data_IF_501763081644
#
_entry.id   IF_501763081644
#
_cell.length_a   1.000
_cell.length_b   1.000
_cell.length_c   1.000
_cell.angle_alpha   90.00
_cell.angle_beta   90.00
_cell.angle_gamma   90.00
#
_symmetry.space_group_name_H-M   'P 1'
#
loop_
_entity.id
_entity.type
_entity.pdbx_description
1 polymer ?
#
# COMPACT_ATOMS: atom_id res chain seq x y z
N UNK A 1 10.16 -11.30 -6.46
CA UNK A 1 10.30 -10.76 -7.70
C UNK A 1 11.83 -10.34 -8.42
N UNK A 2 12.46 -10.97 -9.21
CA UNK A 2 14.09 -10.94 -10.04
C UNK A 2 14.09 -9.86 -10.61
N UNK A 3 13.23 -9.54 -11.66
CA UNK A 3 12.95 -8.30 -12.34
C UNK A 3 13.47 -7.12 -11.99
N UNK A 4 14.48 -6.22 -12.66
CA UNK A 4 14.76 -5.05 -11.87
C UNK A 4 14.94 -4.26 -12.93
N UNK A 5 13.74 -3.11 -12.98
CA UNK A 5 13.61 -2.13 -13.98
C UNK A 5 14.17 -0.48 -13.30
N UNK A 6 14.20 0.31 -14.24
CA UNK A 6 14.28 1.27 -13.67
C UNK A 6 12.77 2.04 -13.13
N UNK A 7 12.50 3.15 -12.38
CA UNK A 7 11.55 3.20 -11.58
C UNK A 7 11.03 4.72 -11.57
N UNK A 8 9.91 5.01 -11.34
CA UNK A 8 9.36 6.71 -11.54
C UNK A 8 8.58 6.74 -10.12
N UNK A 9 9.58 7.75 -9.38
CA UNK A 9 8.58 8.19 -7.84
C UNK A 9 7.99 9.49 -8.17
N UNK A 10 6.72 9.55 -7.26
CA UNK A 10 6.35 10.74 -7.44
C UNK A 10 6.23 11.52 -5.68
N UNK A 11 7.41 12.26 -5.65
CA UNK A 11 7.45 13.33 -4.20
C UNK A 11 6.30 13.96 -3.85
N UNK A 12 6.19 13.91 -1.96
CA UNK A 12 5.23 14.34 -1.63
C UNK A 12 5.26 16.10 -1.50
N UNK A 13 6.43 16.48 -1.68
CA UNK A 13 6.69 18.07 -2.09
C UNK A 13 6.29 19.00 -3.40
N UNK A 14 5.12 19.52 -2.95
CA UNK A 14 4.42 20.28 -4.00
C UNK A 14 5.59 20.94 -4.82
N UNK A 15 6.90 21.36 -4.82
CA UNK A 15 7.77 22.50 -5.27
C UNK A 15 9.02 21.10 -6.27
N UNK A 16 8.76 20.25 -6.58
CA UNK A 16 9.13 19.43 -7.18
C UNK A 16 10.55 19.57 -7.87
N UNK A 17 11.40 20.00 -6.71
CA UNK A 17 12.73 20.20 -6.67
C UNK A 17 13.56 18.58 -7.12
N UNK A 18 14.42 18.51 -8.42
CA UNK A 18 14.82 17.22 -8.64
C UNK A 18 14.51 16.71 -9.55
N UNK A 19 12.74 16.88 -9.78
CA UNK A 19 11.52 16.17 -10.73
C UNK A 19 11.52 16.51 -11.79
N UNK A 20 10.25 16.53 -12.72
CA UNK A 20 10.17 16.95 -13.88
C UNK A 20 8.13 17.53 -13.48
N UNK A 21 7.90 18.24 -14.03
CA UNK A 21 6.34 18.26 -14.20
C UNK A 21 5.81 18.09 -15.39
N UNK A 22 4.95 16.77 -15.22
CA UNK A 22 3.91 16.36 -16.59
C UNK A 22 2.83 17.13 -16.10
N UNK A 23 2.37 17.98 -16.70
CA UNK A 23 1.26 18.66 -16.45
C UNK A 23 0.87 19.11 -15.33
N UNK A 24 0.11 18.86 -14.10
CA UNK A 24 -0.06 19.31 -12.36
C UNK A 24 1.23 18.06 -11.87
N UNK A 25 1.37 16.86 -12.30
CA UNK A 25 2.29 15.85 -11.42
C UNK A 25 3.26 16.00 -11.25
N UNK A 26 4.59 15.82 -10.40
CA UNK A 26 5.87 15.81 -10.38
C UNK A 26 6.19 14.73 -10.51
N UNK A 27 7.08 14.32 -11.11
CA UNK A 27 7.63 12.79 -10.99
C UNK A 27 9.56 13.07 -11.00
N UNK A 28 9.86 11.78 -10.52
CA UNK A 28 11.57 11.64 -10.47
C UNK A 28 11.27 10.39 -11.22
N UNK A 29 12.30 10.42 -12.19
CA UNK A 29 12.72 8.88 -13.00
C UNK A 29 13.86 8.56 -12.25
N UNK A 30 14.31 7.77 -12.01
CA UNK A 30 15.54 6.41 -11.20
C UNK A 30 15.77 6.14 -12.82
N UNK A 31 17.40 6.18 -12.99
CA UNK A 31 18.39 5.26 -13.81
C UNK A 31 18.75 3.84 -13.25
N UNK A 32 18.71 4.01 -12.09
CA UNK A 32 19.00 2.43 -11.24
C UNK A 32 17.84 1.74 -11.07
N UNK A 33 18.39 0.16 -11.57
CA UNK A 33 17.73 -0.97 -11.72
C UNK A 33 17.40 -1.49 -10.39
N UNK A 34 16.26 -1.63 -10.26
CA UNK A 34 15.59 -2.04 -8.74
C UNK A 34 15.03 -3.35 -8.95
N UNK A 35 14.41 -4.47 -8.38
CA UNK A 35 13.29 -5.11 -8.38
C UNK A 35 11.34 -4.00 -7.55
N UNK A 36 10.69 -4.70 -7.84
CA UNK A 36 9.45 -3.29 -7.55
C UNK A 36 9.51 -3.21 -6.25
N UNK A 37 9.90 -3.83 -5.08
CA UNK A 37 9.50 -3.71 -3.58
C UNK A 37 10.63 -3.00 -3.13
N UNK A 38 11.94 -2.83 -3.66
CA UNK A 38 13.45 -2.11 -3.29
C UNK A 38 12.76 -0.53 -4.10
N UNK A 39 12.40 -0.65 -5.63
CA UNK A 39 12.11 0.70 -6.10
C UNK A 39 10.96 1.51 -5.31
N UNK A 40 9.98 0.74 -4.57
CA UNK A 40 9.08 0.98 -3.60
C UNK A 40 9.59 1.82 -2.29
N UNK A 41 10.15 1.22 -1.63
CA UNK A 41 11.48 1.43 -0.41
C UNK A 41 11.88 2.43 -0.79
N UNK A 42 12.55 2.58 -1.90
CA UNK A 42 13.18 3.73 -2.45
C UNK A 42 12.91 4.63 -2.74
N UNK A 43 11.45 5.12 -3.40
CA UNK A 43 10.69 6.09 -3.40
C UNK A 43 10.36 6.64 -1.74
N UNK A 44 9.63 5.89 -1.28
CA UNK A 44 9.55 6.06 0.32
C UNK A 44 10.88 6.35 0.84
N UNK A 45 11.79 6.24 0.97
CA UNK A 45 13.04 6.69 1.73
C UNK A 45 13.78 8.59 1.46
N UNK A 46 12.91 8.33 0.33
CA UNK A 46 13.14 10.16 -0.36
C UNK A 46 11.72 11.23 0.11
N UNK A 47 11.15 10.46 1.00
CA UNK A 47 9.80 11.36 1.24
C UNK A 47 8.82 11.37 -0.09
N UNK A 48 8.19 10.45 -1.31
CA UNK A 48 8.00 9.76 -2.37
C UNK A 48 7.25 8.49 -2.29
N UNK A 49 6.73 8.08 -3.12
CA UNK A 49 5.98 7.04 -3.35
C UNK A 49 6.37 6.31 -4.85
N UNK A 50 6.21 5.17 -5.00
CA UNK A 50 5.72 4.81 -6.67
C UNK A 50 4.96 5.49 -7.22
N UNK A 51 5.07 5.85 -8.44
CA UNK A 51 5.12 7.29 -9.06
C UNK A 51 3.32 6.56 -9.74
N UNK A 52 1.97 7.24 -8.93
CA UNK A 52 0.81 6.58 -9.43
C UNK A 52 0.39 7.67 -11.04
N UNK A 53 0.55 7.35 -12.06
CA UNK A 53 0.33 8.29 -13.22
C UNK A 53 -0.97 9.24 -13.59
N UNK A 54 -0.60 10.39 -13.40
CA UNK A 54 -2.18 11.22 -13.23
C UNK A 54 -2.23 11.04 -14.80
N UNK A 55 -1.44 11.21 -16.09
CA UNK A 55 -1.84 10.89 -17.48
C UNK A 55 -0.20 10.20 -18.28
N UNK A 56 -0.98 8.83 -18.06
CA UNK A 56 0.13 7.70 -18.71
C UNK A 56 0.81 7.77 -19.90
N UNK A 57 -0.11 8.54 -20.62
CA UNK A 57 0.30 8.78 -22.27
C UNK A 57 1.43 10.19 -22.47
N UNK A 58 0.91 10.70 -21.34
CA UNK A 58 2.06 11.68 -21.27
C UNK A 58 3.18 11.63 -20.72
N UNK A 59 3.31 10.98 -19.64
CA UNK A 59 4.32 10.51 -19.29
C UNK A 59 5.39 9.20 -20.20
N UNK A 60 4.10 8.76 -20.51
CA UNK A 60 4.96 7.21 -21.60
C UNK A 60 5.64 8.59 -22.47
N UNK A 61 4.94 9.58 -23.43
CA UNK A 61 5.65 10.10 -24.34
C UNK A 61 7.06 10.87 -24.02
N UNK A 62 6.87 11.31 -22.75
CA UNK A 62 8.29 11.97 -22.02
C UNK A 62 9.28 10.80 -21.81
N UNK A 63 9.01 9.87 -21.24
CA UNK A 63 9.87 8.85 -20.96
C UNK A 63 10.75 7.78 -22.24
N UNK A 64 9.42 7.65 -23.83
CA UNK A 64 10.27 7.16 -24.73
C UNK A 64 11.10 8.16 -25.72
N UNK A 65 10.49 10.11 -25.28
CA UNK A 65 11.79 10.78 -26.11
C UNK A 65 12.72 11.42 -25.58
N UNK A 66 12.78 10.99 -23.85
CA UNK A 66 14.41 11.14 -22.79
C UNK A 66 14.56 9.70 -23.10
N UNK A 67 14.14 8.90 -22.99
CA UNK A 67 15.01 7.27 -22.15
C UNK A 67 14.44 6.57 -23.29
N UNK A 68 14.05 6.72 -24.44
CA UNK A 68 14.16 5.73 -25.30
C UNK A 68 12.87 4.84 -24.87
N UNK A 69 13.51 3.27 -24.98
CA UNK A 69 13.15 1.53 -25.15
C UNK A 69 13.15 1.27 -23.57
N UNK A 70 13.90 2.62 -22.35
CA UNK A 70 13.90 1.74 -21.26
C UNK A 70 12.39 1.65 -20.84
N UNK A 71 12.54 0.44 -19.72
CA UNK A 71 11.19 0.27 -19.05
C UNK A 71 11.25 0.34 -17.54
N UNK A 72 10.34 1.29 -17.13
CA UNK A 72 9.87 1.83 -15.69
C UNK A 72 8.66 1.05 -15.10
N UNK A 73 9.31 0.81 -13.36
CA UNK A 73 8.35 0.78 -12.87
C UNK A 73 7.25 1.68 -12.33
N UNK A 74 6.54 2.24 -12.87
CA UNK A 74 5.70 3.15 -11.55
C UNK A 74 4.48 2.38 -10.96
N UNK A 75 3.27 3.29 -9.89
CA UNK A 75 3.12 3.01 -9.09
C UNK A 75 1.80 2.00 -9.83
N UNK A 76 1.65 1.12 -10.07
CA UNK A 76 0.43 0.11 -10.71
C UNK A 76 -0.52 0.41 -9.44
N UNK A 77 -0.80 1.19 -9.28
CA UNK A 77 -2.30 1.24 -8.30
C UNK A 77 -3.08 0.35 -8.56
N UNK A 78 -3.37 -0.76 -7.88
CA UNK A 78 -4.49 -1.45 -7.95
C UNK A 78 -5.90 -0.84 -7.36
N UNK A 79 -6.40 -0.44 -8.75
CA UNK A 79 -7.70 0.27 -8.72
C UNK A 79 -8.56 -0.25 -7.82
N UNK A 80 -8.75 -0.83 -7.18
CA UNK A 80 -9.41 -1.41 -5.90
C UNK A 80 -9.10 -1.42 -4.65
N UNK A 81 -8.12 -1.07 -4.34
CA UNK A 81 -7.50 -0.65 -2.85
C UNK A 81 -7.41 0.51 -2.07
N UNK A 82 -7.12 1.85 -2.55
CA UNK A 82 -6.75 2.36 -1.70
C UNK A 82 -8.64 3.39 -1.38
N UNK A 83 -9.21 3.03 -2.29
CA UNK A 83 -10.89 3.65 -2.44
C UNK A 83 -11.60 3.12 -1.42
N UNK A 84 -11.26 1.59 -1.23
CA UNK A 84 -11.78 1.53 0.04
C UNK A 84 -11.87 1.92 1.32
N UNK A 85 -13.09 1.93 1.55
CA UNK A 85 -13.87 2.73 2.61
C UNK A 85 -13.65 2.10 3.97
N UNK A 86 -12.51 2.24 4.89
CA UNK A 86 -12.18 1.28 6.13
C UNK A 86 -13.53 2.19 7.27
N UNK A 87 -13.83 1.21 8.08
CA UNK A 87 -14.60 1.59 9.39
C UNK A 87 -13.58 2.67 10.25
N UNK A 88 -14.12 3.37 10.92
CA UNK A 88 -13.27 3.62 11.94
C UNK A 88 -12.72 2.45 12.71
N UNK A 89 -11.43 2.98 13.77
CA UNK A 89 -10.81 1.97 14.09
C UNK A 89 -11.38 1.82 15.67
N UNK A 90 -11.75 0.23 16.03
CA UNK A 90 -12.21 -0.11 17.52
C UNK A 90 -11.68 -0.89 18.17
N UNK A 91 -11.68 -1.07 19.39
CA UNK A 91 -11.31 -2.37 20.24
C UNK A 91 -11.77 -3.54 20.16
N UNK A 92 -11.51 -4.26 19.34
CA UNK A 92 -12.39 -5.51 18.48
C UNK A 92 -11.30 -6.74 17.98
N UNK A 93 -12.03 -7.74 17.83
CA UNK A 93 -11.15 -8.61 16.84
C UNK A 93 -12.56 -9.52 16.52
N UNK A 94 -11.81 -10.37 15.52
CA UNK A 94 -12.63 -11.26 14.67
C UNK A 94 -11.38 -13.17 15.51
N UNK A 95 -11.83 -14.33 16.73
CA UNK A 95 -11.14 -14.76 17.29
C UNK A 95 -11.47 -15.89 15.54
N UNK A 96 -10.13 -16.68 15.66
CA UNK A 96 -9.59 -18.01 14.47
C UNK A 96 -9.81 -17.51 13.03
N UNK A 97 -10.27 -16.12 12.90
CA UNK A 97 -10.20 -16.21 11.35
C UNK A 97 -9.04 -15.33 10.78
N UNK A 98 -7.87 -15.78 11.41
CA UNK A 98 -6.92 -15.03 10.70
C UNK A 98 -6.18 -15.77 9.41
N UNK A 99 -6.55 -15.21 7.95
CA UNK A 99 -5.72 -15.96 6.98
C UNK A 99 -4.30 -16.13 6.80
N UNK A 100 -4.36 -14.57 7.20
CA UNK A 100 -2.78 -14.64 7.24
C UNK A 100 -2.15 -13.08 8.30
N UNK A 101 -0.59 -13.58 9.17
CA UNK A 101 -0.16 -12.90 9.80
C UNK A 101 0.81 -12.40 9.37
N UNK A 102 1.38 -10.71 9.42
CA UNK A 102 3.07 -10.20 9.47
C UNK A 102 2.74 -9.44 10.43
N UNK A 103 4.28 -9.01 11.16
CA UNK A 103 5.11 -8.57 11.62
C UNK A 103 5.73 -7.41 11.19
N UNK A 104 5.84 -6.48 12.05
CA UNK A 104 6.34 -5.38 11.93
C UNK A 104 5.89 -3.60 11.18
N UNK A 105 4.78 -4.10 10.95
CA UNK A 105 3.98 -3.45 10.00
C UNK A 105 3.10 -2.53 11.05
N UNK A 106 2.76 -0.99 10.45
CA UNK A 106 1.88 -0.29 10.08
C UNK A 106 0.90 -0.79 10.34
N UNK A 107 -0.29 -0.08 10.92
CA UNK A 107 -2.01 -0.56 10.91
C UNK A 107 -2.35 -0.15 9.40
N UNK A 108 -1.77 0.71 8.96
CA UNK A 108 -2.13 1.26 7.07
C UNK A 108 -1.22 0.38 6.44
N UNK A 109 -0.06 0.32 6.90
CA UNK A 109 0.11 -1.15 5.71
C UNK A 109 -0.05 -2.53 5.88
N UNK A 110 -1.11 -2.60 7.48
CA UNK A 110 -2.15 -4.01 7.29
C UNK A 110 -3.10 -4.02 6.56
N UNK A 111 -3.81 -2.93 6.32
CA UNK A 111 -4.78 -2.42 5.25
C UNK A 111 -4.26 -2.78 3.68
N UNK A 112 -3.25 -2.17 3.42
CA UNK A 112 -2.62 -2.60 2.05
C UNK A 112 -2.11 -3.81 2.01
N UNK A 113 -1.45 -4.60 3.05
CA UNK A 113 -1.23 -6.31 3.07
C UNK A 113 -2.77 -7.17 2.73
N UNK A 114 -4.21 -6.71 3.28
CA UNK A 114 -5.00 -7.59 3.00
C UNK A 114 -5.52 -6.83 1.83
N UNK A 115 -5.15 -5.73 1.38
CA UNK A 115 -5.66 -5.89 0.17
C UNK A 115 -5.30 -6.65 -1.14
N UNK A 116 -3.81 -6.47 -1.28
CA UNK A 116 -2.38 -7.10 -2.10
C UNK A 116 -2.34 -8.94 -1.87
N UNK A 117 -3.15 -9.24 -0.64
CA UNK A 117 -2.83 -10.92 -0.18
C UNK A 117 -4.34 -11.51 -0.77
N UNK A 118 -5.40 -10.47 -0.30
CA UNK A 118 -6.75 -11.14 -0.66
C UNK A 118 -7.72 -10.49 -1.76
N UNK A 119 -7.20 -9.25 -2.22
CA UNK A 119 -7.51 -8.48 -3.07
C UNK A 119 -9.31 -8.03 -3.05
N UNK A 120 -10.20 -9.20 -3.97
CA UNK A 120 -11.51 -8.57 -3.62
C UNK A 120 -12.50 -9.57 -2.08
N UNK A 121 -11.28 -10.28 -1.89
CA UNK A 121 -11.35 -11.19 -0.72
C UNK A 121 -11.24 -10.32 0.69
N UNK A 122 -10.35 -9.47 0.63
CA UNK A 122 -10.13 -8.93 1.67
C UNK A 122 -11.25 -8.06 2.10
N UNK A 123 -11.98 -8.03 3.47
CA UNK A 123 -12.50 -7.43 4.62
C UNK A 123 -12.33 -7.33 5.52
N UNK A 124 -11.34 -7.34 6.61
CA UNK A 124 -11.39 -6.81 7.68
C UNK A 124 -9.49 -7.27 8.00
N UNK A 125 -9.05 -6.40 8.89
CA UNK A 125 -7.62 -6.75 9.86
C UNK A 125 -7.94 -6.66 11.53
N UNK A 126 -7.26 -7.22 12.06
CA UNK A 126 -7.34 -7.13 13.02
C UNK A 126 -5.52 -6.63 13.72
N UNK A 127 -5.34 -5.85 14.05
CA UNK A 127 -4.18 -5.44 14.25
C UNK A 127 -3.84 -5.28 15.78
N UNK A 128 -2.25 -5.68 16.70
CA UNK A 128 -1.50 -5.62 17.53
C UNK A 128 -1.01 -4.83 17.64
N UNK A 129 -0.90 -3.55 18.62
CA UNK A 129 -0.06 -2.20 18.54
C UNK A 129 1.19 -2.66 18.93
N UNK A 130 1.05 -3.42 20.20
CA UNK A 130 1.68 -3.38 21.27
C UNK A 130 3.54 -4.49 20.21
N UNK A 131 3.08 -5.92 19.34
CA UNK A 131 3.56 -6.44 18.72
C UNK A 131 3.96 -5.93 17.43
N UNK A 132 3.31 -4.85 16.82
CA UNK A 132 3.07 -4.78 15.36
C UNK A 132 2.97 -5.96 14.56
N UNK A 133 1.74 -6.72 15.10
CA UNK A 133 1.23 -8.13 14.49
C UNK A 133 -0.05 -7.32 13.48
N UNK A 134 -0.21 -8.16 12.40
CA UNK A 134 -0.96 -7.51 11.48
C UNK A 134 -1.85 -9.02 11.05
N UNK A 135 -2.98 -9.64 11.26
CA UNK A 135 -3.62 -10.31 11.11
C UNK A 135 -4.84 -9.98 10.03
N UNK A 136 -4.74 -10.19 8.81
CA UNK A 136 -5.64 -10.31 7.59
C UNK A 136 -6.69 -10.84 7.57
N UNK A 137 -7.77 -10.86 7.61
CA UNK A 137 -9.19 -11.48 7.45
C UNK A 137 -10.22 -11.65 6.26
N UNK A 138 -10.88 -12.44 5.82
CA UNK A 138 -11.95 -12.90 4.96
C UNK A 138 -13.16 -12.28 5.78
N UNK A 139 -13.42 -12.21 6.90
CA UNK A 139 -14.46 -11.92 7.65
C UNK A 139 -14.26 -10.88 8.21
N UNK A 140 -15.68 -10.48 8.48
CA UNK A 140 -16.27 -8.81 8.86
C UNK A 140 -16.76 -9.33 10.20
N UNK A 141 -17.41 -7.75 10.69
CA UNK A 141 -18.37 -8.38 12.41
C UNK A 141 -19.25 -8.57 12.15
N UNK A 142 -19.90 -9.40 11.39
CA UNK A 142 -20.87 -10.39 11.34
C UNK A 142 -20.76 -11.79 11.56
N UNK A 143 -19.36 -11.78 12.01
CA UNK A 143 -18.98 -13.44 11.84
C UNK A 143 -19.46 -13.72 13.20
N UNK A 144 -19.52 -14.98 13.50
CA UNK A 144 -20.03 -15.55 14.64
C UNK A 144 -18.72 -15.31 15.60
N UNK A 145 -17.87 -15.59 15.49
CA UNK A 145 -16.50 -15.14 16.09
C UNK A 145 -16.04 -14.08 16.39
N UNK A 146 -16.53 -12.27 16.17
CA UNK A 146 -16.13 -11.24 16.07
C UNK A 146 -16.30 -10.63 18.23
N UNK A 147 -15.78 -10.35 18.16
CA UNK A 147 -16.13 -9.90 19.62
C UNK A 147 -15.37 -8.05 19.65
N UNK A 148 -16.25 -7.61 20.96
CA UNK A 148 -16.04 -6.34 20.84
C UNK A 148 -16.71 -5.99 23.12
N UNK A 149 -15.36 -5.46 23.40
CA UNK A 149 -13.98 -5.67 23.34
C UNK A 149 -13.60 -6.84 22.62
N UNK A 150 -12.43 -6.42 22.57
CA UNK A 150 -11.53 -8.11 22.00
C UNK A 150 -11.09 -8.99 23.41
N UNK A 151 -11.30 -10.26 23.37
CA UNK A 151 -10.85 -11.26 24.47
C UNK A 151 -9.64 -10.51 24.58
N UNK A 152 -9.76 -11.21 26.35
CA UNK A 152 -8.51 -11.14 27.56
C UNK A 152 -7.60 -11.66 26.84
N UNK A 153 -6.54 -10.99 26.76
CA UNK A 153 -5.34 -10.85 26.29
C UNK A 153 -4.65 -10.14 24.92
N UNK A 154 -6.25 -9.54 24.50
CA UNK A 154 -5.60 -8.40 23.38
C UNK A 154 -6.08 -7.17 23.30
N UNK A 155 -6.42 -6.28 24.67
CA UNK A 155 -7.17 -5.68 25.06
C UNK A 155 -7.19 -4.47 24.56
N UNK A 156 -5.73 -4.50 23.76
CA UNK A 156 -5.68 -3.21 22.94
C UNK A 156 -5.26 -3.67 21.29
N UNK A 157 -6.42 -4.72 21.08
CA UNK A 157 -6.28 -5.06 19.16
C UNK A 157 -7.23 -3.80 18.42
N UNK A 158 -6.95 -3.46 17.62
CA UNK A 158 -6.93 -2.52 16.99
C UNK A 158 -8.22 -3.02 15.24
N UNK A 159 -9.22 -3.30 15.37
CA UNK A 159 -9.99 -3.55 14.45
C UNK A 159 -10.60 -2.80 13.54
N UNK A 160 -10.41 -3.22 12.55
CA UNK A 160 -11.02 -2.27 11.13
C UNK A 160 -11.39 -3.39 9.85
N UNK A 161 -12.70 -2.65 8.89
CA UNK A 161 -13.23 -3.30 8.25
C UNK A 161 -13.57 -2.76 6.92
N UNK A 162 -13.20 -3.40 5.73
CA UNK A 162 -14.22 -2.49 4.74
C UNK A 162 -15.62 -2.39 4.88
N UNK A 163 -16.03 -1.07 4.45
CA UNK A 163 -17.34 -1.09 4.27
C UNK A 163 -17.74 -1.35 3.04
#
# INVERSE_FOLDING_TARGET
CTHKLRYICEPVDARCVGGVNIGDQCLTFSLEKQNWDEAKSECVSNSGKLASLADPDAVLAYAIGKYGSDSFWAGGYDIGNEDKAWSAIRNACIRGNNYKIFHGLTIDVCKEKCLDELGVNCQSIDYEPPSQTCYISKARSNSADYTEPCYDGLQEAEYTEIL
#
